data_IF_298517150632
#
_entry.id   IF_298517150632
#
_cell.length_a   1.000
_cell.length_b   1.000
_cell.length_c   1.000
_cell.angle_alpha   90.00
_cell.angle_beta   90.00
_cell.angle_gamma   90.00
#
_symmetry.space_group_name_H-M   'P 1'
#
loop_
_entity.id
_entity.type
_entity.pdbx_description
1 polymer ?
#
# COMPACT_ATOMS: atom_id res chain seq x y z
N UNK A 1 8.75 16.30 8.12
CA UNK A 1 8.37 17.09 7.98
C UNK A 1 7.97 17.10 8.44
N UNK A 2 9.15 17.56 8.57
CA UNK A 2 8.04 17.83 8.70
C UNK A 2 8.49 18.37 8.97
N UNK A 3 8.07 18.64 8.95
CA UNK A 3 7.93 19.87 9.07
C UNK A 3 7.99 19.59 8.99
N UNK A 4 8.31 20.15 8.89
CA UNK A 4 8.02 21.38 9.11
C UNK A 4 8.04 21.81 9.02
N UNK A 5 7.86 21.94 8.99
CA UNK A 5 7.48 22.68 9.02
C UNK A 5 7.35 22.84 9.99
N UNK A 6 7.77 23.21 9.77
CA UNK A 6 6.82 23.78 9.67
C UNK A 6 6.82 24.25 9.86
N UNK A 7 7.03 24.50 9.85
CA UNK A 7 6.65 25.41 9.46
C UNK A 7 6.63 25.42 9.29
N UNK A 8 6.90 25.98 9.83
CA UNK A 8 6.37 26.75 9.49
C UNK A 8 6.20 26.95 9.58
N UNK A 9 6.44 26.93 9.17
CA UNK A 9 6.21 28.06 8.99
C UNK A 9 5.93 27.60 9.16
N UNK A 10 5.89 28.29 9.07
CA UNK A 10 5.44 28.85 8.57
C UNK A 10 5.72 28.91 8.20
N UNK A 11 5.45 28.70 8.15
CA UNK A 11 5.11 29.71 7.33
C UNK A 11 5.01 29.08 6.57
N UNK A 12 5.02 29.39 6.67
CA UNK A 12 4.82 29.90 5.87
C UNK A 12 4.31 30.15 4.86
N UNK A 13 4.13 30.22 4.82
CA UNK A 13 3.47 31.03 3.73
C UNK A 13 3.16 30.45 3.47
N UNK A 14 3.26 30.40 3.29
CA UNK A 14 3.25 30.33 2.17
C UNK A 14 1.79 30.96 1.50
N UNK A 15 2.09 31.80 0.79
CA UNK A 15 0.72 32.08 0.39
C UNK A 15 -0.22 31.67 -0.49
N UNK A 16 0.63 30.42 -0.80
CA UNK A 16 -0.36 29.55 -1.66
C UNK A 16 -1.02 28.22 -1.06
N UNK A 17 -2.22 27.33 -1.12
CA UNK A 17 -2.25 26.43 -0.24
C UNK A 17 -1.24 25.46 -0.45
N UNK A 18 -0.95 24.55 0.68
CA UNK A 18 0.23 23.49 0.62
C UNK A 18 -0.95 22.22 -0.04
N UNK A 19 -0.13 21.61 -0.71
CA UNK A 19 -0.54 20.33 -1.44
C UNK A 19 -0.09 19.30 -0.51
N UNK A 20 -1.49 18.65 -0.37
CA UNK A 20 -1.27 17.15 0.73
C UNK A 20 -0.80 16.19 -0.08
N UNK A 21 0.41 15.63 0.12
CA UNK A 21 1.00 14.45 -0.50
C UNK A 21 -0.06 13.43 -0.64
N UNK A 22 -0.12 12.41 -1.96
CA UNK A 22 -1.15 11.32 -1.42
C UNK A 22 -0.58 10.69 -1.19
N UNK A 23 -1.09 9.15 -0.53
CA UNK A 23 -0.31 8.63 0.20
C UNK A 23 0.86 7.50 -0.92
N UNK A 24 0.51 7.21 -1.58
CA UNK A 24 1.88 6.97 -3.55
C UNK A 24 3.18 8.02 -3.38
N UNK A 25 2.72 9.62 -3.29
CA UNK A 25 3.39 10.17 -3.37
C UNK A 25 4.48 10.44 -1.89
N UNK A 26 4.06 10.16 -0.63
CA UNK A 26 4.80 9.89 0.14
C UNK A 26 5.48 8.94 0.27
N UNK A 27 4.99 7.80 -0.19
CA UNK A 27 5.66 6.35 0.29
C UNK A 27 6.08 5.84 -1.27
N UNK A 28 6.56 6.79 -2.03
CA UNK A 28 6.93 6.50 -3.40
C UNK A 28 7.94 5.12 -3.64
N UNK A 29 9.48 5.64 -2.94
CA UNK A 29 10.10 4.90 -3.00
C UNK A 29 9.71 3.32 -2.20
N UNK A 30 8.86 3.58 -1.17
CA UNK A 30 8.70 2.52 -0.35
C UNK A 30 7.61 1.45 -1.43
N UNK A 31 6.88 2.03 -1.89
CA UNK A 31 5.57 1.43 -2.79
C UNK A 31 6.81 0.79 -4.06
N UNK A 32 7.78 1.40 -4.64
CA UNK A 32 7.87 1.18 -5.92
C UNK A 32 9.53 0.25 -5.80
N UNK A 33 9.52 -0.40 -4.55
CA UNK A 33 11.39 -1.03 -4.43
C UNK A 33 11.07 -2.14 -4.76
N UNK A 34 10.13 -2.93 -4.95
CA UNK A 34 10.02 -4.35 -6.15
C UNK A 34 10.43 -4.21 -7.63
N UNK A 35 10.31 -3.06 -7.77
CA UNK A 35 11.09 -2.61 -9.27
C UNK A 35 12.19 -2.79 -9.55
N UNK A 36 13.29 -2.79 -8.20
CA UNK A 36 14.46 -2.89 -8.30
C UNK A 36 14.95 -4.48 -8.01
N UNK A 37 14.24 -5.23 -8.04
CA UNK A 37 14.77 -6.47 -8.07
C UNK A 37 14.06 -7.28 -9.62
N UNK A 38 14.86 -7.66 -10.89
CA UNK A 38 14.56 -8.27 -11.41
C UNK A 38 13.92 -10.34 -11.36
N UNK A 39 12.59 -9.90 -10.70
CA UNK A 39 12.28 -11.19 -10.68
C UNK A 39 10.96 -10.91 -10.28
N UNK A 40 9.60 -11.73 -10.50
CA UNK A 40 8.51 -11.71 -10.31
C UNK A 40 8.10 -12.53 -8.64
N UNK A 41 7.19 -12.42 -7.96
CA UNK A 41 7.14 -12.79 -6.76
C UNK A 41 6.01 -13.73 -6.79
N UNK A 42 5.54 -15.11 -6.28
CA UNK A 42 4.91 -15.92 -6.01
C UNK A 42 4.51 -15.55 -4.41
N UNK A 43 4.50 -14.73 -3.76
CA UNK A 43 4.21 -15.18 -2.70
C UNK A 43 4.48 -13.49 -1.79
N UNK A 44 3.68 -12.07 -1.68
CA UNK A 44 4.22 -10.95 -1.52
C UNK A 44 3.34 -10.66 0.39
N UNK A 45 3.69 -10.23 1.09
CA UNK A 45 3.14 -10.10 2.73
C UNK A 45 3.50 -8.78 2.56
N UNK A 46 2.15 -8.29 3.34
CA UNK A 46 2.14 -6.47 2.80
C UNK A 46 1.52 -6.34 4.67
N UNK A 47 2.81 -5.55 5.26
CA UNK A 47 2.10 -5.41 6.50
C UNK A 47 2.86 -3.96 7.08
N UNK A 48 3.05 -3.48 5.88
CA UNK A 48 3.65 -1.63 6.66
C UNK A 48 2.70 -0.29 5.82
N UNK A 49 3.65 0.12 5.07
CA UNK A 49 2.89 1.55 5.05
C UNK A 49 2.47 1.63 3.69
N UNK A 50 1.20 1.95 3.22
CA UNK A 50 0.36 2.32 1.73
C UNK A 50 0.05 1.39 1.32
N UNK A 51 -0.39 0.09 2.62
CA UNK A 51 -1.04 -1.29 1.51
C UNK A 51 -1.60 -1.02 0.57
N UNK A 52 -2.59 -0.51 0.61
CA UNK A 52 -3.46 -0.55 -0.76
C UNK A 52 -2.24 0.10 -2.17
N UNK A 53 -1.64 0.83 -2.33
CA UNK A 53 -0.89 1.23 -3.32
C UNK A 53 0.14 -0.05 -3.16
N UNK A 54 0.65 -0.17 -2.42
CA UNK A 54 1.98 -1.64 -2.38
C UNK A 54 1.11 -2.54 -2.88
N UNK A 55 -0.27 -2.92 -2.67
CA UNK A 55 -0.44 -4.37 -3.69
C UNK A 55 -1.25 -4.22 -5.08
N UNK A 56 -1.57 -2.58 -5.16
CA UNK A 56 -1.86 -2.20 -6.84
C UNK A 56 -0.62 -2.30 -6.83
N UNK A 57 0.58 -2.05 -6.90
CA UNK A 57 1.59 -1.42 -7.40
C UNK A 57 2.15 -2.91 -8.05
N UNK A 58 2.49 -4.31 -7.08
CA UNK A 58 2.78 -5.04 -7.12
C UNK A 58 2.31 -5.75 -8.31
N UNK A 59 0.76 -5.98 -8.55
CA UNK A 59 0.52 -6.35 -9.81
C UNK A 59 1.20 -6.87 -10.80
N UNK A 60 1.61 -6.20 -11.62
CA UNK A 60 2.88 -6.63 -12.69
C UNK A 60 4.04 -7.54 -12.53
N UNK A 61 4.33 -7.42 -11.01
CA UNK A 61 5.68 -8.10 -10.96
C UNK A 61 5.05 -9.48 -10.12
N UNK A 62 4.33 -10.21 -10.23
CA UNK A 62 3.53 -11.21 -9.43
C UNK A 62 3.28 -12.73 -10.57
N UNK A 63 4.04 -13.47 -10.33
CA UNK A 63 4.20 -14.71 -11.09
C UNK A 63 2.19 -15.12 -11.30
N UNK A 64 2.10 -15.90 -12.23
CA UNK A 64 0.52 -16.40 -12.01
C UNK A 64 0.52 -17.23 -10.99
N UNK A 65 -1.34 -17.43 -10.68
CA UNK A 65 -1.49 -17.67 -8.77
C UNK A 65 -0.19 -17.51 -8.02
N UNK A 66 0.02 -16.56 -7.70
CA UNK A 66 0.50 -15.46 -6.63
C UNK A 66 -0.35 -15.46 -5.85
N UNK A 67 0.32 -15.11 -4.70
CA UNK A 67 -0.59 -14.94 -3.32
C UNK A 67 -0.23 -13.49 -2.91
N UNK A 68 -1.28 -12.83 -2.78
CA UNK A 68 -0.44 -11.06 -1.87
C UNK A 68 -1.05 -11.52 -0.46
N UNK A 69 -1.14 -11.47 0.72
CA UNK A 69 -0.59 -11.51 2.04
C UNK A 69 -1.05 -10.36 2.42
N UNK A 70 -2.57 -9.58 2.67
CA UNK A 70 -2.31 -8.88 3.51
C UNK A 70 -2.89 -8.63 4.79
N UNK A 71 -2.43 -7.94 5.80
CA UNK A 71 -2.39 -8.20 7.26
C UNK A 71 -3.71 -6.91 7.93
N UNK A 72 -4.06 -7.21 8.82
CA UNK A 72 -5.01 -6.44 9.16
C UNK A 72 -6.43 -5.92 8.11
N UNK A 73 -6.30 -6.57 7.10
CA UNK A 73 -7.69 -6.51 6.09
C UNK A 73 -8.74 -6.05 6.38
N UNK A 74 -9.43 -7.02 6.88
CA UNK A 74 -10.51 -6.43 7.62
C UNK A 74 -11.10 -5.41 8.59
N UNK A 75 -9.88 -4.77 9.29
CA UNK A 75 -10.33 -3.93 9.84
C UNK A 75 -10.27 -2.75 9.91
N UNK A 76 -9.88 -2.25 8.23
CA UNK A 76 -9.78 -1.55 7.49
C UNK A 76 -10.52 -1.29 6.33
N UNK A 77 -11.87 -0.85 6.32
CA UNK A 77 -12.61 -0.75 5.14
C UNK A 77 -12.21 0.45 4.02
N UNK A 78 -11.06 0.91 4.18
CA UNK A 78 -10.63 1.80 2.87
C UNK A 78 -10.14 0.49 2.61
N UNK A 79 -9.34 -0.66 2.95
CA UNK A 79 -8.35 -1.55 1.89
C UNK A 79 -8.94 -2.12 1.03
N UNK A 80 -10.70 -2.51 1.10
CA UNK A 80 -11.36 -3.31 0.47
C UNK A 80 -11.86 -3.29 -0.65
N UNK A 81 -11.07 -1.32 -1.58
CA UNK A 81 -10.87 -1.64 -2.73
C UNK A 81 -10.09 -1.99 -3.66
N UNK A 82 -9.24 -3.01 -2.27
CA UNK A 82 -8.33 -3.95 -3.19
C UNK A 82 -9.43 -5.26 -3.92
N UNK A 83 -10.86 -5.46 -3.77
CA UNK A 83 -11.61 -6.09 -4.29
C UNK A 83 -11.87 -5.79 -5.75
N UNK A 84 -11.76 -4.57 -6.51
CA UNK A 84 -11.66 -4.08 -7.81
C UNK A 84 -10.56 -5.26 -8.09
N UNK A 85 -9.84 -5.28 -8.02
CA UNK A 85 -8.19 -6.11 -8.28
C UNK A 85 -7.97 -7.65 -7.97
N UNK A 86 -8.63 -7.88 -6.75
CA UNK A 86 -8.15 -9.38 -6.09
C UNK A 86 -9.91 -9.74 -6.09
N UNK A 87 -9.36 -11.09 -5.81
CA UNK A 87 -10.33 -12.24 -4.94
C UNK A 87 -9.29 -12.44 -4.10
N UNK A 88 -10.67 -13.06 -2.70
CA UNK A 88 -10.57 -13.20 -1.57
C UNK A 88 -10.45 -14.98 -2.07
N UNK A 89 -8.93 -15.38 -1.26
CA UNK A 89 -8.42 -16.65 -1.36
C UNK A 89 -9.02 -17.23 -0.13
N UNK A 90 -8.77 -16.68 0.67
CA UNK A 90 -8.58 -17.17 2.39
C UNK A 90 -8.52 -16.20 3.00
N UNK A 91 -9.30 -15.98 4.49
CA UNK A 91 -9.02 -15.19 5.39
C UNK A 91 -8.88 -15.88 7.29
N UNK A 92 -7.34 -15.31 7.72
CA UNK A 92 -7.84 -15.78 9.60
C UNK A 92 -8.17 -14.46 9.93
N UNK A 93 -9.15 -14.32 10.61
CA UNK A 93 -10.21 -13.78 11.50
C UNK A 93 -9.66 -13.30 12.54
N UNK A 94 -9.15 -14.44 12.91
CA UNK A 94 -9.03 -14.36 14.91
C UNK A 94 -7.58 -13.69 15.10
N UNK A 95 -7.49 -12.93 16.27
CA UNK A 95 -6.54 -12.11 16.29
C UNK A 95 -5.91 -10.43 15.36
N UNK A 96 -5.05 -11.06 15.49
CA UNK A 96 -4.84 -9.95 14.03
C UNK A 96 -4.87 -10.70 12.81
N UNK A 97 -5.70 -10.32 11.70
CA UNK A 97 -6.57 -10.64 10.91
C UNK A 97 -5.63 -10.80 9.39
N UNK A 98 -5.21 -11.97 8.71
CA UNK A 98 -4.62 -12.11 7.71
C UNK A 98 -5.64 -12.49 6.23
N UNK A 99 -5.54 -11.52 5.43
CA UNK A 99 -6.30 -12.02 4.06
C UNK A 99 -5.64 -12.03 2.84
N UNK A 100 -5.78 -13.09 2.44
CA UNK A 100 -4.76 -13.83 1.27
C UNK A 100 -5.90 -13.32 -0.19
N UNK A 101 -5.35 -12.73 -1.16
CA UNK A 101 -5.72 -11.85 -2.31
C UNK A 101 -4.97 -12.93 -3.27
N UNK A 102 -5.64 -13.23 -4.23
CA UNK A 102 -5.21 -13.54 -5.97
C UNK A 102 -5.82 -12.21 -7.18
N UNK A 103 -5.20 -12.31 -7.52
CA UNK A 103 -5.28 -10.91 -8.90
C UNK A 103 -6.48 -11.51 -10.00
N UNK A 104 -7.95 -10.88 -10.01
CA UNK A 104 -8.71 -11.14 -10.78
C UNK A 104 -8.27 -12.10 -12.02
#
# INVERSE_FOLDING_TARGET
>A
TKNKLKVNNNLVKPDKPRTIPTKYEEFKTYIEYPKTFDVKFDRVLIDGRARVQCAEYIIPYLNDNALVLVHDFWKRPQYHSLFNLFTEAASIVTGQSLTILKVR
#
